data_IF_494319385285
#
_entry.id   IF_494319385285
#
_cell.length_a   1.000
_cell.length_b   1.000
_cell.length_c   1.000
_cell.angle_alpha   90.00
_cell.angle_beta   90.00
_cell.angle_gamma   90.00
#
_symmetry.space_group_name_H-M   'P 1'
#
loop_
_entity.id
_entity.type
_entity.pdbx_description
1 polymer ?
#
# COMPACT_ATOMS: atom_id res chain seq x y z
N UNK A 1 -26.86 18.53 -12.72
CA UNK A 1 -26.80 17.93 -14.37
C UNK A 1 -25.10 18.49 -13.77
N UNK A 2 -23.83 17.91 -13.42
CA UNK A 2 -22.78 18.70 -13.83
C UNK A 2 -21.81 17.51 -14.73
N UNK A 3 -21.65 18.17 -15.82
CA UNK A 3 -20.61 17.63 -17.18
C UNK A 3 -18.83 18.23 -16.51
N UNK A 4 -18.52 17.04 -16.40
CA UNK A 4 -17.04 17.53 -16.35
C UNK A 4 -16.58 17.13 -17.63
N UNK A 5 -16.03 17.91 -18.20
CA UNK A 5 -15.35 17.76 -19.81
C UNK A 5 -13.58 17.66 -19.26
N UNK A 6 -13.22 16.47 -19.55
CA UNK A 6 -11.78 16.14 -19.32
C UNK A 6 -11.21 16.42 -20.88
N UNK A 7 -10.65 17.52 -20.74
CA UNK A 7 -9.73 17.52 -22.25
C UNK A 7 -8.52 16.94 -22.28
N UNK A 8 -7.77 15.85 -23.08
CA UNK A 8 -6.50 14.99 -22.67
C UNK A 8 -5.23 16.19 -22.85
N UNK A 9 -5.07 17.05 -21.58
CA UNK A 9 -3.82 17.85 -21.91
C UNK A 9 -2.73 17.44 -20.06
N UNK A 10 -1.93 17.34 -20.15
CA UNK A 10 -0.75 17.42 -19.33
C UNK A 10 -0.86 16.72 -17.75
N UNK A 11 -0.54 15.85 -17.47
CA UNK A 11 -0.85 15.13 -16.19
C UNK A 11 0.01 15.61 -14.94
N UNK A 12 -0.20 16.89 -14.26
CA UNK A 12 0.69 17.39 -13.60
C UNK A 12 0.30 17.10 -11.81
N UNK A 13 -1.14 17.79 -12.08
CA UNK A 13 -1.72 18.34 -10.85
C UNK A 13 -2.75 17.39 -10.57
N UNK A 14 -3.44 16.10 -10.03
CA UNK A 14 -4.65 15.58 -9.53
C UNK A 14 -4.24 15.40 -8.49
N UNK A 15 -4.94 16.66 -7.53
CA UNK A 15 -5.60 16.24 -6.49
C UNK A 15 -6.43 15.43 -6.24
N UNK A 16 -6.30 14.44 -4.77
CA UNK A 16 -7.16 12.97 -5.36
C UNK A 16 -8.71 12.89 -5.49
N UNK A 17 -9.28 13.33 -6.66
CA UNK A 17 -10.87 13.11 -7.17
C UNK A 17 -11.50 11.63 -6.23
N UNK A 18 -10.56 10.69 -5.81
CA UNK A 18 -11.26 9.80 -5.12
C UNK A 18 -11.43 10.45 -3.52
N UNK A 19 -10.72 10.92 -3.21
CA UNK A 19 -11.03 11.69 -1.46
C UNK A 19 -12.31 12.64 -1.63
N UNK A 20 -12.94 12.43 -2.85
CA UNK A 20 -14.41 13.13 -2.50
C UNK A 20 -15.09 12.44 -2.57
N UNK A 21 -15.11 10.75 -2.55
CA UNK A 21 -15.92 10.06 -2.74
C UNK A 21 -16.57 9.14 -1.35
N UNK A 22 -17.82 8.85 -0.97
CA UNK A 22 -18.25 8.24 0.23
C UNK A 22 -17.16 7.62 0.61
N UNK A 23 -16.67 7.36 2.15
CA UNK A 23 -16.15 6.22 2.38
C UNK A 23 -16.80 5.48 3.43
N UNK A 24 -16.00 4.38 3.48
CA UNK A 24 -16.75 3.11 4.02
C UNK A 24 -16.92 3.01 4.88
N UNK A 25 -18.16 3.53 6.37
CA UNK A 25 -18.04 3.93 7.69
C UNK A 25 -17.61 2.48 8.33
N UNK A 26 -17.70 1.26 7.78
CA UNK A 26 -17.25 -0.26 8.46
C UNK A 26 -15.73 -0.59 8.28
N UNK A 27 -14.93 0.03 7.81
CA UNK A 27 -13.27 0.17 7.50
C UNK A 27 -12.53 0.83 8.24
N UNK A 28 -11.47 0.64 8.76
CA UNK A 28 -10.03 1.18 9.22
C UNK A 28 -8.94 1.27 8.27
N UNK A 29 -8.29 2.39 7.74
CA UNK A 29 -7.36 1.92 7.68
C UNK A 29 -5.95 2.46 8.89
N UNK A 30 -5.09 1.94 8.97
CA UNK A 30 -3.79 2.18 9.45
C UNK A 30 -2.77 2.11 8.62
N UNK A 31 -1.61 3.18 8.48
CA UNK A 31 -0.18 3.79 7.93
C UNK A 31 0.29 3.75 8.21
N UNK A 32 1.97 3.06 8.64
CA UNK A 32 3.59 3.68 9.09
C UNK A 32 4.35 4.15 8.08
N UNK A 33 5.07 5.25 8.15
CA UNK A 33 5.85 6.02 7.30
C UNK A 33 6.87 4.80 7.53
N UNK A 34 7.49 4.65 6.44
CA UNK A 34 8.70 3.72 6.53
C UNK A 34 9.73 4.70 6.89
N UNK A 35 10.76 3.97 7.97
CA UNK A 35 11.92 4.32 8.27
C UNK A 35 13.09 3.74 8.42
N UNK A 36 14.35 4.69 8.51
CA UNK A 36 15.39 3.52 9.00
C UNK A 36 15.96 4.04 10.07
N UNK A 37 16.52 2.95 11.19
CA UNK A 37 17.19 3.23 12.39
C UNK A 37 18.32 3.35 12.57
N UNK A 38 19.06 4.46 12.82
CA UNK A 38 20.39 4.52 12.71
C UNK A 38 20.80 5.02 14.66
N UNK A 39 21.56 3.83 14.67
CA UNK A 39 22.13 4.07 16.61
C UNK A 39 20.78 4.60 17.10
N UNK A 40 19.49 3.44 16.84
CA UNK A 40 18.29 3.32 17.76
C UNK A 40 17.26 4.40 17.53
N UNK A 41 17.96 5.66 16.74
CA UNK A 41 16.43 6.57 16.33
C UNK A 41 16.48 5.97 14.77
N UNK A 42 15.22 6.33 14.78
CA UNK A 42 14.47 5.91 14.01
C UNK A 42 14.36 7.39 12.70
N UNK A 43 14.94 7.39 11.58
CA UNK A 43 14.77 8.32 10.44
C UNK A 43 13.49 7.85 9.39
N UNK A 44 12.79 8.80 8.51
CA UNK A 44 12.06 8.70 8.25
C UNK A 44 13.28 9.09 6.47
N UNK A 45 12.79 8.20 5.55
CA UNK A 45 14.20 8.28 4.61
C UNK A 45 13.19 9.20 2.91
N UNK A 46 11.89 9.04 3.27
CA UNK A 46 11.21 9.63 2.01
C UNK A 46 9.67 9.69 2.60
N UNK A 47 9.01 10.18 1.95
CA UNK A 47 7.65 10.74 2.29
C UNK A 47 7.05 8.99 1.98
N UNK A 48 5.77 8.94 2.61
CA UNK A 48 4.75 8.02 1.96
C UNK A 48 4.18 7.77 0.89
N UNK A 49 4.28 6.96 0.34
CA UNK A 49 4.13 6.58 -1.40
C UNK A 49 2.97 5.75 -1.39
N UNK A 50 2.69 4.73 -0.80
CA UNK A 50 1.50 4.12 -0.65
C UNK A 50 -0.21 5.03 -1.16
N UNK A 51 -1.42 4.24 -1.82
CA UNK A 51 -2.51 4.81 -1.84
C UNK A 51 -3.30 3.89 -0.92
N UNK A 52 -4.18 3.90 -0.10
CA UNK A 52 -5.10 3.43 0.45
C UNK A 52 -6.60 3.73 0.01
N UNK A 53 -7.64 3.34 -0.18
CA UNK A 53 -8.82 3.15 -0.44
C UNK A 53 -9.95 2.71 0.27
N UNK A 54 -10.33 3.02 0.74
CA UNK A 54 -12.55 2.77 1.68
C UNK A 54 -13.30 3.22 1.15
N UNK A 55 -13.91 2.73 -0.40
CA UNK A 55 -14.99 3.43 -0.49
C UNK A 55 -16.31 2.78 -0.24
N UNK A 56 -17.69 3.49 -0.51
CA UNK A 56 -19.34 2.75 -0.71
C UNK A 56 -19.76 3.50 -1.15
N UNK A 57 -20.04 3.03 -2.74
CA UNK A 57 -21.09 3.44 -3.45
C UNK A 57 -22.13 2.96 -4.26
N UNK A 58 -23.26 3.42 -4.14
CA UNK A 58 -24.26 2.68 -5.09
C UNK A 58 -24.89 1.17 -4.68
N UNK A 59 -24.03 0.80 -3.30
CA UNK A 59 -24.12 -0.35 -2.67
C UNK A 59 -23.17 -1.76 -2.92
N UNK A 60 -22.32 -0.95 -3.43
CA UNK A 60 -20.91 -1.21 -4.02
C UNK A 60 -19.71 -0.88 -2.53
N UNK A 61 -19.13 -1.73 -2.13
CA UNK A 61 -17.25 -1.19 -1.27
C UNK A 61 -16.45 -1.56 -2.14
N UNK A 62 -15.33 -1.00 -1.83
CA UNK A 62 -14.11 -0.82 -2.62
C UNK A 62 -13.52 -0.81 -1.35
N UNK A 63 -12.44 -1.24 -1.47
CA UNK A 63 -11.15 -1.38 -0.58
C UNK A 63 -9.72 -1.85 -1.35
N UNK A 64 -8.87 -0.90 -1.33
CA UNK A 64 -7.37 -0.55 -2.21
C UNK A 64 -6.41 -0.38 -1.45
N UNK A 65 -5.48 -1.35 -1.82
CA UNK A 65 -3.73 -0.82 -1.81
C UNK A 65 -3.07 -0.94 -3.05
N UNK A 66 -2.49 0.27 -3.07
CA UNK A 66 -1.75 0.53 -3.93
C UNK A 66 -0.28 1.11 -3.53
N UNK A 67 0.68 0.05 -3.42
CA UNK A 67 2.06 0.21 -2.86
C UNK A 67 2.89 0.43 -4.56
N UNK A 68 3.72 1.68 -4.23
CA UNK A 68 4.11 2.37 -5.29
C UNK A 68 6.16 2.14 -4.74
N UNK A 69 6.58 2.07 -5.03
CA UNK A 69 7.96 1.40 -5.30
C UNK A 69 9.10 2.21 -6.12
N UNK A 70 10.26 2.19 -5.87
CA UNK A 70 11.41 3.10 -6.58
C UNK A 70 11.72 4.37 -6.81
N UNK A 71 10.55 5.31 -5.70
CA UNK A 71 10.52 6.22 -5.16
C UNK A 71 9.57 7.41 -6.17
N UNK A 72 8.96 6.87 -6.70
CA UNK A 72 7.58 7.37 -7.51
C UNK A 72 6.36 7.56 -7.23
N UNK A 73 5.22 8.01 -6.99
CA UNK A 73 3.60 7.69 -6.44
C UNK A 73 3.13 7.71 -7.36
N UNK A 74 3.40 8.14 -8.84
CA UNK A 74 2.77 8.42 -10.23
C UNK A 74 1.76 7.24 -10.48
N UNK A 75 2.85 6.40 -10.23
CA UNK A 75 1.82 4.79 -10.99
C UNK A 75 0.80 4.75 -9.75
N UNK A 76 1.18 4.32 -8.91
CA UNK A 76 -0.25 4.00 -7.62
C UNK A 76 -1.23 4.53 -7.51
N UNK A 77 -0.78 6.45 -7.89
CA UNK A 77 -2.05 7.42 -8.04
C UNK A 77 -2.62 7.30 -9.07
N UNK A 78 -2.23 7.04 -10.36
CA UNK A 78 -2.76 7.01 -11.35
C UNK A 78 -3.53 5.26 -11.41
N UNK A 79 -3.15 4.29 -11.19
CA UNK A 79 -3.93 2.78 -11.02
C UNK A 79 -5.38 3.30 -10.06
N UNK A 80 -4.54 3.91 -8.78
CA UNK A 80 -6.02 3.86 -7.74
C UNK A 80 -7.23 4.51 -8.77
N UNK A 81 -6.71 5.72 -9.67
CA UNK A 81 -8.13 6.43 -9.60
C UNK A 81 -8.65 6.05 -10.66
N UNK A 82 -7.70 5.73 -11.99
CA UNK A 82 -8.09 5.18 -13.17
C UNK A 82 -8.95 4.14 -13.02
N UNK A 83 -8.95 2.97 -12.16
CA UNK A 83 -9.38 1.88 -11.65
C UNK A 83 -11.24 2.10 -10.64
N UNK A 84 -10.70 3.46 -9.80
CA UNK A 84 -12.08 3.66 -9.27
C UNK A 84 -13.13 4.49 -10.48
N UNK A 85 -12.66 5.12 -11.16
CA UNK A 85 -13.32 5.65 -12.02
C UNK A 85 -13.76 4.67 -12.99
N UNK A 86 -13.08 4.14 -13.48
CA UNK A 86 -13.93 2.46 -14.45
C UNK A 86 -14.87 1.92 -13.78
N UNK A 87 -14.56 1.83 -12.42
CA UNK A 87 -16.04 0.92 -11.47
C UNK A 87 -16.65 1.40 -11.11
N UNK A 88 -16.89 2.91 -11.09
CA UNK A 88 -17.87 3.27 -10.51
C UNK A 88 -18.34 4.86 -11.71
N UNK A 89 -17.54 5.32 -12.14
CA UNK A 89 -18.21 6.42 -13.36
C UNK A 89 -18.59 5.99 -14.62
N UNK A 90 -17.18 5.35 -16.04
CA UNK A 90 -17.33 5.58 -16.83
C UNK A 90 -18.25 4.51 -17.53
N UNK A 91 -17.82 3.06 -16.98
CA UNK A 91 -18.62 2.05 -17.08
C UNK A 91 -19.34 1.30 -15.91
N UNK A 92 -19.98 1.94 -15.26
CA UNK A 92 -19.76 1.08 -13.79
C UNK A 92 -19.97 -0.44 -13.47
N UNK A 93 -19.43 -0.79 -12.30
CA UNK A 93 -19.87 -2.04 -11.96
C UNK A 93 -21.29 -2.10 -10.88
N UNK A 94 -22.47 -2.64 -11.40
CA UNK A 94 -23.55 -2.71 -10.81
C UNK A 94 -24.10 -4.30 -10.00
N UNK A 95 -25.01 -3.88 -8.87
CA UNK A 95 -25.83 -5.20 -8.45
C UNK A 95 -26.03 -5.76 -9.25
N UNK A 96 -26.86 -5.52 -10.49
CA UNK A 96 -27.36 -5.95 -11.09
C UNK A 96 -26.69 -7.20 -12.00
N UNK A 97 -25.27 -7.10 -12.21
CA UNK A 97 -24.37 -7.88 -12.91
C UNK A 97 -24.15 -8.90 -12.14
N UNK A 98 -24.16 -10.20 -12.80
CA UNK A 98 -23.87 -11.52 -12.41
C UNK A 98 -22.26 -11.89 -12.17
N UNK A 99 -22.07 -12.85 -11.19
CA UNK A 99 -20.77 -12.74 -10.69
C UNK A 99 -19.31 -12.86 -11.72
N UNK A 100 -20.07 -13.88 -12.42
CA UNK A 100 -19.33 -14.18 -14.11
C UNK A 100 -19.04 -12.54 -14.71
N UNK A 101 -19.88 -11.84 -15.20
CA UNK A 101 -19.89 -10.37 -15.71
C UNK A 101 -18.74 -9.63 -14.74
N UNK A 102 -19.25 -9.52 -13.58
CA UNK A 102 -18.26 -8.53 -12.27
C UNK A 102 -16.33 -9.54 -12.71
N UNK A 103 -16.38 -10.80 -12.66
CA UNK A 103 -15.35 -11.13 -12.71
C UNK A 103 -14.15 -11.01 -14.18
N UNK A 104 -15.19 -10.61 -15.24
CA UNK A 104 -14.37 -10.39 -16.44
C UNK A 104 -14.65 -8.67 -16.84
N UNK A 105 -15.53 -8.14 -15.93
CA UNK A 105 -15.23 -6.45 -16.08
C UNK A 105 -14.15 -6.15 -15.33
N UNK A 106 -14.24 -6.79 -14.20
CA UNK A 106 -12.92 -6.33 -13.43
C UNK A 106 -11.54 -6.01 -13.83
N UNK A 107 -11.56 -7.76 -14.38
CA UNK A 107 -9.75 -8.11 -15.64
C UNK A 107 -9.65 -7.26 -16.14
N UNK A 108 -10.51 -6.69 -17.16
CA UNK A 108 -10.80 -6.05 -18.44
C UNK A 108 -10.55 -4.58 -17.88
N UNK A 109 -11.36 -4.30 -16.90
CA UNK A 109 -10.84 -2.76 -15.94
C UNK A 109 -9.09 -2.75 -15.70
N UNK A 110 -8.85 -2.91 -15.34
CA UNK A 110 -7.71 -3.44 -14.70
C UNK A 110 -6.58 -3.35 -15.97
N UNK A 111 -6.98 -4.57 -16.94
CA UNK A 111 -5.95 -4.30 -17.75
C UNK A 111 -5.91 -3.07 -19.08
N UNK A 112 -6.78 -2.50 -19.11
CA UNK A 112 -7.31 -1.18 -19.57
C UNK A 112 -6.82 -0.18 -18.97
N UNK A 113 -6.97 -0.22 -17.71
CA UNK A 113 -6.30 0.59 -16.58
C UNK A 113 -4.38 0.53 -16.75
N UNK A 114 -4.20 -0.63 -16.43
CA UNK A 114 -2.75 -0.65 -17.33
C UNK A 114 -1.89 -0.29 -18.48
N UNK A 115 -2.78 -0.03 -19.56
CA UNK A 115 -2.19 -0.21 -20.68
C UNK A 115 -2.45 1.45 -20.99
N UNK A 116 -3.41 1.91 -20.19
CA UNK A 116 -3.35 3.15 -20.51
C UNK A 116 -2.57 4.49 -19.71
N UNK A 117 -2.24 3.24 -18.58
CA UNK A 117 -0.35 4.06 -17.82
C UNK A 117 0.58 3.48 -18.72
N UNK A 118 0.50 2.66 -19.54
CA UNK A 118 2.04 2.61 -20.27
C UNK A 118 1.47 3.59 -21.51
N UNK A 119 0.58 3.75 -22.03
CA UNK A 119 0.56 5.05 -23.10
C UNK A 119 0.91 6.58 -22.55
N UNK A 120 0.67 6.76 -21.21
CA UNK A 120 0.99 7.81 -20.52
C UNK A 120 2.85 7.99 -19.97
N UNK A 121 3.29 7.02 -20.62
CA UNK A 121 4.81 6.19 -20.21
C UNK A 121 5.74 6.72 -21.32
N UNK A 122 5.23 6.48 -22.40
CA UNK A 122 5.45 6.80 -23.63
C UNK A 122 5.92 8.46 -23.91
N UNK A 123 5.59 9.27 -23.61
CA UNK A 123 6.01 10.27 -23.43
C UNK A 123 7.28 10.63 -22.74
N UNK A 124 7.31 10.06 -21.80
CA UNK A 124 8.75 9.88 -21.11
C UNK A 124 10.01 8.95 -21.89
N UNK A 125 9.80 7.84 -22.48
CA UNK A 125 10.60 6.74 -23.37
C UNK A 125 10.94 8.03 -24.49
N UNK A 126 10.24 8.37 -25.44
CA UNK A 126 10.34 9.43 -26.34
C UNK A 126 11.40 10.86 -26.15
N UNK A 127 11.01 11.37 -24.99
CA UNK A 127 11.70 12.29 -24.37
C UNK A 127 13.31 11.51 -23.74
N UNK A 128 13.30 10.44 -23.08
CA UNK A 128 14.73 9.73 -22.82
C UNK A 128 15.04 9.39 -24.10
N UNK A 129 14.64 8.96 -25.09
CA UNK A 129 15.38 8.69 -26.42
C UNK A 129 16.30 9.99 -26.93
N UNK A 130 15.28 10.90 -27.24
CA UNK A 130 16.06 12.27 -27.54
C UNK A 130 16.74 12.86 -27.10
N UNK A 131 16.73 13.01 -25.74
CA UNK A 131 18.28 13.14 -24.65
C UNK A 131 19.41 12.14 -24.45
N UNK A 132 19.21 10.57 -25.28
CA UNK A 132 20.27 9.87 -25.35
C UNK A 132 20.58 10.42 -26.49
N UNK A 133 19.89 10.49 -27.42
CA UNK A 133 20.95 11.27 -29.05
C UNK A 133 21.23 12.36 -28.67
N UNK A 134 21.44 13.55 -28.05
CA UNK A 134 21.91 14.79 -27.28
C UNK A 134 23.64 14.55 -27.19
N UNK A 135 23.92 13.44 -26.62
CA UNK A 135 25.12 12.99 -25.76
C UNK A 135 25.82 13.93 -24.85
N UNK A 136 24.93 14.97 -24.37
CA UNK A 136 25.84 16.11 -23.10
C UNK A 136 25.96 15.98 -22.14
N UNK A 137 26.37 16.33 -21.05
CA UNK A 137 26.16 16.64 -19.67
C UNK A 137 25.32 16.52 -19.04
N UNK A 138 24.11 17.62 -19.54
CA UNK A 138 22.84 18.43 -19.05
C UNK A 138 22.22 16.60 -19.52
N UNK A 139 22.11 16.33 -20.64
CA UNK A 139 21.40 15.06 -21.17
C UNK A 139 21.69 13.89 -20.85
N UNK A 140 22.67 13.92 -20.09
CA UNK A 140 23.15 12.27 -19.65
C UNK A 140 22.12 12.49 -18.17
N UNK A 141 22.41 13.46 -17.40
CA UNK A 141 21.51 14.06 -16.30
C UNK A 141 20.22 14.04 -16.50
N UNK A 142 19.58 14.48 -17.32
CA UNK A 142 18.34 14.17 -17.91
C UNK A 142 17.53 12.85 -18.24
N UNK A 143 18.50 12.11 -18.68
CA UNK A 143 18.51 10.39 -18.32
C UNK A 143 18.15 9.63 -17.25
N UNK A 144 19.20 9.64 -16.34
CA UNK A 144 18.97 9.18 -15.26
C UNK A 144 17.90 10.03 -14.76
N UNK A 145 17.30 11.04 -14.49
CA UNK A 145 16.12 11.63 -13.67
C UNK A 145 14.80 10.26 -14.34
N UNK A 146 15.06 11.27 -15.81
CA UNK A 146 13.74 10.22 -16.67
C UNK A 146 14.15 8.30 -16.52
N UNK A 147 15.41 7.92 -16.27
CA UNK A 147 15.38 6.22 -15.68
C UNK A 147 15.02 6.30 -14.32
N UNK A 148 15.23 6.91 -13.53
CA UNK A 148 14.43 7.06 -11.81
C UNK A 148 12.57 7.13 -12.18
N UNK A 149 12.24 7.68 -12.91
CA UNK A 149 10.79 7.44 -13.07
C UNK A 149 10.35 6.59 -13.77
N UNK A 150 11.03 5.99 -14.91
CA UNK A 150 11.21 4.82 -15.57
C UNK A 150 10.75 3.43 -15.11
N UNK A 151 11.70 3.22 -13.56
CA UNK A 151 11.81 2.26 -12.71
C UNK A 151 10.60 1.97 -11.27
N UNK A 152 10.00 3.00 -11.57
CA UNK A 152 9.09 3.20 -10.26
C UNK A 152 7.90 2.37 -11.19
N UNK A 153 7.02 2.08 -10.49
CA UNK A 153 5.60 1.12 -10.39
C UNK A 153 5.01 0.96 -8.89
N UNK A 154 3.91 0.04 -8.98
CA UNK A 154 2.70 0.10 -8.75
C UNK A 154 2.75 -1.26 -8.13
N UNK A 155 2.35 -2.21 -7.08
CA UNK A 155 1.30 -2.91 -7.13
C UNK A 155 0.20 -2.74 -6.49
N UNK A 156 -1.15 -3.89 -7.07
CA UNK A 156 -2.63 -3.52 -6.55
C UNK A 156 -2.86 -4.19 -5.85
N UNK A 157 -3.86 -4.20 -4.98
CA UNK A 157 -4.77 -5.56 -4.45
C UNK A 157 -6.23 -4.55 -4.09
N UNK A 158 -7.39 -5.07 -4.67
CA UNK A 158 -8.35 -4.33 -4.59
C UNK A 158 -9.48 -5.62 -4.33
N UNK A 159 -10.03 -5.32 -3.11
CA UNK A 159 -11.63 -6.35 -2.40
C UNK A 159 -12.53 -5.36 -3.05
N UNK A 160 -13.11 -5.86 -3.62
CA UNK A 160 -15.02 -5.20 -4.14
C UNK A 160 -15.89 -6.33 -3.60
N UNK A 161 -16.87 -5.39 -2.61
CA UNK A 161 -17.85 -6.22 -1.94
C UNK A 161 -19.03 -6.03 -2.83
N UNK A 162 -19.77 -6.57 -3.64
CA UNK A 162 -20.70 -6.53 -4.25
C UNK A 162 -22.35 -7.81 -4.05
N UNK A 163 -23.72 -7.19 -3.01
CA UNK A 163 -24.01 -7.81 -2.37
C UNK A 163 -23.56 -9.05 -1.66
N UNK A 164 -23.44 -10.48 -1.80
CA UNK A 164 -23.37 -11.47 -0.86
C UNK A 164 -21.80 -12.16 -1.52
N UNK A 165 -21.07 -11.32 -2.53
CA UNK A 165 -20.03 -11.49 -2.93
C UNK A 165 -18.78 -10.81 -3.09
N UNK A 166 -17.58 -11.22 -2.73
CA UNK A 166 -16.31 -10.34 -2.73
C UNK A 166 -15.76 -10.81 -3.84
N UNK A 167 -14.84 -9.57 -4.37
CA UNK A 167 -13.95 -10.16 -5.94
C UNK A 167 -12.49 -9.39 -5.28
N UNK A 168 -11.94 -10.01 -5.90
CA UNK A 168 -10.60 -9.49 -5.46
C UNK A 168 -9.32 -9.57 -6.92
N UNK A 169 -8.94 -8.38 -6.65
CA UNK A 169 -8.40 -8.13 -7.79
C UNK A 169 -6.62 -7.95 -7.01
N UNK A 170 -6.19 -8.68 -7.57
CA UNK A 170 -4.21 -8.59 -7.36
C UNK A 170 -3.39 -8.64 -8.73
N UNK A 171 -2.72 -7.40 -8.27
CA UNK A 171 -1.50 -7.65 -9.29
C UNK A 171 0.44 -6.99 -7.95
N UNK A 172 0.55 -8.35 -7.82
CA UNK A 172 1.43 -7.90 -6.94
C UNK A 172 1.67 -8.73 -5.58
N UNK A 173 2.23 -8.09 -4.43
CA UNK A 173 2.56 -9.48 -3.47
C UNK A 173 2.09 -8.84 -1.98
N UNK A 174 0.99 -8.00 -2.33
CA UNK A 174 0.26 -7.45 -1.08
C UNK A 174 -1.34 -8.47 -0.86
N UNK A 175 -1.23 -8.93 0.63
CA UNK A 175 -2.20 -10.05 0.84
C UNK A 175 -3.71 -9.59 1.20
N UNK A 176 -4.87 -10.27 1.12
CA UNK A 176 -5.98 -10.50 2.16
C UNK A 176 -6.35 -11.57 2.91
N UNK A 177 -6.47 -11.21 3.51
CA UNK A 177 -7.48 -11.97 4.87
C UNK A 177 -8.10 -12.15 5.31
N UNK A 178 -9.10 -13.05 5.28
CA UNK A 178 -10.38 -13.28 6.29
C UNK A 178 -10.59 -14.52 7.54
N UNK A 179 -11.16 -13.26 8.57
CA UNK A 179 -11.12 -13.67 9.82
C UNK A 179 -12.34 -14.20 9.81
N UNK A 180 -11.95 -15.40 10.91
CA UNK A 180 -13.74 -16.20 11.26
C UNK A 180 -13.63 -16.06 12.62
N UNK A 181 -14.88 -16.32 12.57
CA UNK A 181 -15.53 -16.25 13.92
C UNK A 181 -14.51 -17.56 15.09
N UNK A 182 -14.45 -16.97 16.30
CA UNK A 182 -13.79 -17.90 17.01
C UNK A 182 -14.26 -19.35 17.31
N UNK A 183 -13.31 -20.64 16.98
CA UNK A 183 -13.40 -21.72 17.45
C UNK A 183 -13.71 -22.36 16.14
N UNK A 184 -13.72 -21.99 14.72
CA UNK A 184 -13.26 -22.84 13.76
C UNK A 184 -11.56 -22.15 13.26
N UNK A 185 -10.82 -23.64 13.21
CA UNK A 185 -9.71 -23.89 12.67
C UNK A 185 -9.80 -23.79 11.11
N UNK A 186 -9.93 -22.70 10.52
CA UNK A 186 -10.22 -22.89 9.25
C UNK A 186 -8.24 -22.92 8.84
N UNK A 187 -7.44 -23.71 8.35
CA UNK A 187 -6.13 -23.86 8.00
C UNK A 187 -5.55 -22.51 6.89
N UNK A 188 -6.84 -22.03 6.48
CA UNK A 188 -6.72 -21.59 4.95
C UNK A 188 -8.02 -19.93 5.34
N UNK A 189 -6.81 -19.02 5.47
CA UNK A 189 -7.29 -17.11 5.97
C UNK A 189 -6.90 -16.67 4.31
N UNK A 190 -6.01 -17.38 3.73
CA UNK A 190 -5.51 -16.48 2.62
C UNK A 190 -6.34 -15.92 1.50
N UNK A 191 -6.88 -15.22 1.08
CA UNK A 191 -7.65 -15.07 -0.53
C UNK A 191 -7.51 -14.95 -1.59
N UNK A 192 -6.12 -14.52 -1.70
CA UNK A 192 -4.79 -14.46 -2.87
C UNK A 192 -3.58 -15.30 -3.18
N UNK A 193 -3.17 -15.22 -3.96
CA UNK A 193 -1.86 -15.84 -3.92
C UNK A 193 -0.69 -14.63 -4.15
N UNK A 194 0.49 -14.30 -3.56
CA UNK A 194 1.13 -13.09 -3.76
C UNK A 194 1.87 -13.62 -5.10
N UNK A 195 2.31 -12.23 -6.11
CA UNK A 195 3.13 -12.17 -7.25
C UNK A 195 4.73 -12.35 -6.74
N UNK A 196 4.92 -13.05 -6.74
CA UNK A 196 6.74 -13.51 -6.11
C UNK A 196 6.90 -14.87 -6.47
N UNK A 197 8.44 -14.86 -5.58
CA UNK A 197 9.14 -16.38 -6.14
C UNK A 197 8.36 -17.63 -4.75
N UNK A 198 7.89 -17.00 -4.17
CA UNK A 198 6.89 -18.25 -3.32
C UNK A 198 6.13 -18.72 -4.17
N UNK A 199 5.50 -18.37 -5.20
CA UNK A 199 4.59 -18.51 -6.16
C UNK A 199 5.31 -19.17 -7.05
N UNK A 200 4.43 -20.49 -7.15
CA UNK A 200 5.26 -21.58 -8.51
C UNK A 200 4.52 -21.56 -9.76
N UNK A 201 3.91 -21.28 -9.50
CA UNK A 201 3.02 -20.19 -11.20
C UNK A 201 4.15 -18.96 -11.39
N UNK A 202 4.34 -18.09 -11.27
CA UNK A 202 5.07 -16.98 -10.84
C UNK A 202 6.61 -17.55 -11.63
N UNK A 203 7.18 -18.57 -10.77
CA UNK A 203 8.57 -19.78 -10.57
C UNK A 203 8.09 -19.85 -12.19
N UNK A 204 7.53 -20.88 -12.18
CA UNK A 204 7.32 -21.43 -13.92
C UNK A 204 7.18 -20.42 -15.00
N UNK A 205 6.62 -19.28 -15.03
CA UNK A 205 6.37 -17.96 -15.87
C UNK A 205 7.72 -17.66 -16.41
N UNK A 206 8.44 -17.23 -15.33
CA UNK A 206 9.72 -17.06 -15.12
C UNK A 206 10.56 -17.59 -16.01
N UNK A 207 10.66 -18.60 -15.66
CA UNK A 207 11.49 -20.10 -16.34
C UNK A 207 11.17 -19.99 -17.94
N UNK A 208 9.73 -20.06 -18.16
CA UNK A 208 9.16 -20.05 -19.25
C UNK A 208 9.96 -18.97 -20.89
N UNK A 209 10.14 -18.11 -19.49
CA UNK A 209 10.97 -16.91 -20.56
C UNK A 209 12.10 -16.79 -20.83
N UNK A 210 13.09 -17.44 -20.11
CA UNK A 210 14.77 -17.48 -19.67
C UNK A 210 15.05 -17.38 -18.64
N UNK A 211 14.24 -16.96 -17.30
CA UNK A 211 15.14 -16.31 -16.87
C UNK A 211 15.22 -17.20 -15.23
N UNK A 212 16.48 -17.14 -14.49
CA UNK A 212 16.61 -18.32 -13.56
C UNK A 212 15.63 -17.48 -12.30
N UNK A 213 14.83 -18.15 -11.75
CA UNK A 213 14.06 -17.56 -11.03
C UNK A 213 14.41 -17.39 -9.45
N UNK A 214 15.52 -17.92 -9.41
CA UNK A 214 15.88 -17.87 -7.86
C UNK A 214 16.67 -16.74 -7.14
N UNK A 215 16.58 -15.52 -8.27
CA UNK A 215 17.14 -14.34 -7.46
C UNK A 215 16.85 -13.30 -8.17
N UNK A 216 15.77 -13.63 -8.77
CA UNK A 216 14.68 -12.18 -9.55
C UNK A 216 14.41 -11.39 -8.07
N UNK A 217 14.17 -10.02 -8.41
CA UNK A 217 13.55 -9.31 -7.15
C UNK A 217 12.23 -9.11 -6.95
N UNK A 218 11.69 -9.14 -5.73
CA UNK A 218 9.81 -9.01 -5.82
C UNK A 218 9.44 -7.07 -6.39
N UNK A 219 8.10 -7.21 -6.78
CA UNK A 219 7.59 -8.44 -7.29
C UNK A 219 7.47 -8.69 -8.91
N UNK A 220 6.77 -10.16 -9.48
CA UNK A 220 6.93 -10.66 -10.37
C UNK A 220 6.08 -9.84 -11.48
N UNK A 221 4.73 -9.15 -10.68
CA UNK A 221 3.81 -8.82 -11.21
C UNK A 221 3.36 -6.97 -10.88
N UNK A 222 2.92 -5.95 -11.73
CA UNK A 222 3.04 -4.80 -11.31
C UNK A 222 2.50 -3.44 -12.15
N UNK A 223 1.72 -2.91 -12.66
CA UNK A 223 1.42 -1.76 -13.43
C UNK A 223 2.64 -0.89 -12.58
N UNK A 224 3.38 -0.45 -14.09
CA UNK A 224 4.52 0.92 -14.24
C UNK A 224 5.70 -0.51 -14.84
N UNK A 225 6.78 0.22 -13.42
CA UNK A 225 8.07 -0.66 -13.97
C UNK A 225 8.63 -1.52 -15.32
N UNK A 226 8.69 0.18 -16.07
CA UNK A 226 8.64 0.12 -17.83
C UNK A 226 10.23 -0.64 -18.08
N UNK A 227 10.97 -0.50 -17.20
CA UNK A 227 12.77 -1.14 -17.15
C UNK A 227 12.37 -2.90 -16.97
N UNK A 228 11.32 -3.27 -16.36
CA UNK A 228 11.05 -4.74 -16.00
C UNK A 228 10.07 -5.21 -16.86
N UNK A 229 9.54 -4.42 -17.44
CA UNK A 229 8.08 -4.63 -18.27
C UNK A 229 8.31 -4.41 -19.55
N UNK A 230 8.51 -2.97 -20.31
CA UNK A 230 9.07 -2.79 -21.74
C UNK A 230 10.22 -2.81 -22.06
N UNK A 231 11.18 -2.30 -21.22
CA UNK A 231 12.71 -2.09 -21.72
C UNK A 231 13.53 -3.22 -21.19
N UNK A 232 13.09 -4.18 -20.79
CA UNK A 232 13.74 -5.05 -20.63
C UNK A 232 14.92 -5.84 -21.30
N UNK A 233 14.77 -5.52 -22.25
CA UNK A 233 15.33 -6.03 -23.33
C UNK A 233 16.94 -5.22 -23.14
N UNK A 234 16.97 -4.02 -23.04
CA UNK A 234 17.96 -2.99 -22.81
C UNK A 234 18.67 -3.73 -21.49
N UNK A 235 18.49 -4.57 -20.80
CA UNK A 235 19.17 -5.02 -19.28
C UNK A 235 19.74 -6.29 -19.86
N UNK A 236 21.24 -6.59 -19.69
CA UNK A 236 22.20 -7.21 -20.08
C UNK A 236 22.24 -8.19 -19.47
N UNK A 237 20.66 -8.32 -18.13
CA UNK A 237 20.88 -9.74 -17.53
C UNK A 237 19.53 -10.34 -17.62
N UNK A 238 18.54 -9.52 -18.61
CA UNK A 238 17.54 -10.17 -19.36
C UNK A 238 17.96 -10.18 -20.85
N UNK A 239 18.85 -10.70 -21.27
CA UNK A 239 19.13 -10.76 -22.68
C UNK A 239 18.91 -11.92 -23.52
N UNK A 240 18.15 -12.50 -24.03
CA UNK A 240 17.95 -13.61 -24.64
C UNK A 240 16.39 -14.08 -23.89
N UNK A 241 15.71 -12.90 -23.19
CA UNK A 241 14.89 -13.94 -22.78
C UNK A 241 13.34 -13.42 -23.97
N UNK A 242 12.45 -14.48 -23.85
CA UNK A 242 11.28 -14.17 -24.61
C UNK A 242 10.30 -13.63 -24.09
N UNK A 243 10.14 -12.88 -22.77
CA UNK A 243 8.85 -11.81 -22.66
C UNK A 243 9.73 -11.18 -21.48
N UNK A 244 8.55 -10.11 -21.17
CA UNK A 244 8.48 -9.39 -20.08
C UNK A 244 8.90 -10.17 -18.46
N UNK A 245 9.96 -9.84 -17.87
CA UNK A 245 10.19 -10.28 -16.72
C UNK A 245 8.95 -9.93 -15.73
N UNK A 246 8.34 -8.49 -15.45
CA UNK A 246 7.45 -7.96 -14.76
C UNK A 246 6.27 -7.68 -15.72
N UNK A 247 4.97 -8.22 -15.75
CA UNK A 247 3.17 -8.32 -16.29
C UNK A 247 2.33 -7.40 -15.37
N UNK A 248 1.92 -6.98 -15.95
CA UNK A 248 0.73 -6.14 -15.52
C UNK A 248 -0.67 -6.82 -15.51
N UNK A 249 -0.90 -8.46 -15.83
CA UNK A 249 -1.71 -8.68 -15.89
C UNK A 249 -2.49 -8.98 -14.26
N UNK A 250 -3.47 -8.83 -13.85
CA UNK A 250 -4.00 -8.98 -12.76
C UNK A 250 -4.73 -10.84 -12.50
N UNK A 251 -4.58 -11.27 -11.32
CA UNK A 251 -5.68 -12.15 -11.17
C UNK A 251 -7.09 -11.50 -10.50
N UNK A 252 -7.82 -12.39 -10.66
CA UNK A 252 -9.39 -11.85 -10.00
C UNK A 252 -9.91 -13.31 -9.56
N UNK A 253 -9.89 -13.00 -7.84
CA UNK A 253 -10.90 -14.21 -7.35
C UNK A 253 -12.36 -14.09 -6.45
N UNK A 254 -13.14 -14.80 -6.93
CA UNK A 254 -14.68 -14.62 -6.70
C UNK A 254 -14.45 -15.35 -5.34
N UNK A 255 -15.05 -14.79 -4.08
CA UNK A 255 -15.72 -15.65 -3.11
C UNK A 255 -17.27 -15.25 -3.09
N UNK A 256 -18.00 -16.55 -2.59
CA UNK A 256 -19.14 -16.05 -1.76
C UNK A 256 -18.81 -15.49 -0.26
N UNK A 257 -19.71 -14.69 0.11
CA UNK A 257 -19.98 -14.20 1.58
C UNK A 257 -19.89 -15.31 2.67
N UNK A 258 -18.98 -15.73 3.28
CA UNK A 258 -19.25 -16.99 4.15
C UNK A 258 -19.95 -16.55 5.62
N UNK A 259 -20.33 -16.62 6.25
CA UNK A 259 -21.47 -17.03 7.51
C UNK A 259 -20.64 -16.46 8.76
N UNK A 260 -19.33 -17.62 8.60
CA UNK A 260 -18.37 -17.54 9.37
C UNK A 260 -17.05 -16.25 9.35
N UNK A 261 -17.44 -15.73 8.34
CA UNK A 261 -16.32 -14.46 8.05
C UNK A 261 -17.06 -13.13 9.08
N UNK A 262 -15.77 -12.41 9.81
CA UNK A 262 -16.20 -11.47 10.58
C UNK A 262 -15.48 -10.06 10.03
N UNK A 263 -14.49 -10.14 9.77
CA UNK A 263 -13.44 -9.13 8.86
C UNK A 263 -12.37 -9.83 7.68
N UNK A 264 -12.28 -8.70 7.09
CA UNK A 264 -11.41 -8.38 5.73
C UNK A 264 -9.98 -8.21 6.10
N UNK A 265 -9.05 -8.27 6.26
CA UNK A 265 -7.65 -7.70 6.26
C UNK A 265 -7.04 -8.17 5.45
N UNK A 266 -6.25 -6.26 4.91
CA UNK A 266 -5.68 -6.13 3.23
C UNK A 266 -4.30 -5.48 4.18
N UNK A 267 -3.50 -6.46 3.79
CA UNK A 267 -1.96 -5.80 3.68
C UNK A 267 -0.96 -5.42 2.98
N UNK A 268 -0.33 -4.76 3.02
CA UNK A 268 0.94 -4.28 2.06
C UNK A 268 2.05 -6.09 2.29
N UNK A 269 2.76 -6.02 1.28
CA UNK A 269 3.97 -6.59 1.19
C UNK A 269 4.97 -6.37 2.46
N UNK A 270 5.35 -4.36 2.60
CA UNK A 270 6.12 -4.08 3.49
C UNK A 270 5.65 -4.68 5.09
N UNK A 271 4.54 -5.01 4.99
CA UNK A 271 3.69 -5.15 6.85
C UNK A 271 4.42 -6.51 6.97
N UNK A 272 4.22 -7.45 5.51
CA UNK A 272 4.37 -8.61 5.50
C UNK A 272 6.14 -8.73 6.15
N UNK A 273 6.79 -8.37 5.06
CA UNK A 273 8.45 -8.68 5.37
C UNK A 273 8.87 -7.91 6.17
N UNK A 274 7.95 -6.52 7.03
CA UNK A 274 8.65 -6.22 8.60
C UNK A 274 8.29 -7.16 9.41
N UNK A 275 7.36 -8.16 9.84
CA UNK A 275 7.08 -9.11 10.33
C UNK A 275 8.09 -10.27 10.11
N UNK A 276 8.45 -10.56 8.93
CA UNK A 276 9.45 -11.90 8.50
C UNK A 276 11.08 -11.39 9.14
N UNK A 277 11.06 -10.24 9.19
CA UNK A 277 12.62 -9.20 9.56
C UNK A 277 12.35 -9.27 11.30
N UNK A 278 11.32 -9.37 11.78
CA UNK A 278 11.48 -9.41 13.19
C UNK A 278 12.09 -10.69 13.59
N UNK A 279 11.69 -12.21 12.52
CA UNK A 279 12.47 -13.25 12.83
C UNK A 279 10.77 -14.14 13.03
N UNK A 280 9.66 -13.55 12.60
CA UNK A 280 8.86 -14.30 12.32
C UNK A 280 9.11 -15.62 11.48
N UNK A 281 8.25 -16.75 11.15
CA UNK A 281 8.86 -17.72 10.04
C UNK A 281 7.67 -17.16 9.19
N UNK A 282 7.53 -17.42 7.71
CA UNK A 282 6.58 -17.19 6.62
C UNK A 282 5.47 -17.39 7.01
N UNK A 283 5.23 -18.91 7.43
CA UNK A 283 4.17 -19.35 7.85
C UNK A 283 3.38 -19.28 8.62
N UNK A 284 4.35 -18.95 9.88
CA UNK A 284 3.49 -17.99 11.32
C UNK A 284 3.07 -16.44 10.99
N UNK A 285 3.02 -15.67 9.74
CA UNK A 285 3.00 -14.51 9.47
C UNK A 285 1.06 -14.29 9.73
N UNK A 286 0.84 -15.23 8.94
CA UNK A 286 -0.66 -14.93 9.19
C UNK A 286 -1.58 -14.71 10.28
N UNK A 287 -1.29 -15.95 11.02
CA UNK A 287 -1.61 -16.40 12.47
C UNK A 287 -1.36 -15.37 13.52
N UNK A 288 -0.14 -14.58 12.96
CA UNK A 288 0.29 -13.33 13.73
C UNK A 288 -0.32 -11.94 13.85
N UNK A 289 -0.30 -11.77 12.24
CA UNK A 289 -1.41 -10.52 11.58
C UNK A 289 -2.90 -11.04 12.14
N UNK A 290 -3.60 -11.73 12.06
CA UNK A 290 -4.68 -12.52 12.76
C UNK A 290 -5.23 -12.23 14.75
N UNK A 291 -4.18 -12.83 15.05
CA UNK A 291 -3.92 -12.37 16.53
C UNK A 291 -3.80 -11.29 17.17
N UNK A 292 -3.00 -10.36 16.87
CA UNK A 292 -3.11 -8.31 17.23
C UNK A 292 -3.97 -8.21 16.26
N UNK A 293 -4.86 -8.54 15.34
CA UNK A 293 -5.87 -8.12 14.86
C UNK A 293 -6.98 -8.01 15.76
N UNK A 294 -7.58 -9.45 16.39
CA UNK A 294 -8.02 -10.26 17.20
C UNK A 294 -7.47 -9.53 18.87
N UNK A 295 -6.88 -9.15 19.29
CA UNK A 295 -6.25 -8.62 20.56
C UNK A 295 -6.79 -6.91 20.61
N UNK A 296 -7.11 -6.23 19.28
CA UNK A 296 -7.24 -4.82 19.37
C UNK A 296 -8.88 -4.34 18.90
N UNK A 297 -9.50 -6.29 18.82
CA UNK A 297 -11.01 -6.04 18.69
C UNK A 297 -11.80 -5.34 19.60
N UNK A 298 -11.63 -4.99 20.65
CA UNK A 298 -12.33 -4.06 21.42
C UNK A 298 -11.97 -2.49 21.41
N UNK A 299 -11.13 -2.05 20.47
CA UNK A 299 -10.75 -0.82 20.30
C UNK A 299 -11.80 -0.56 19.14
N UNK A 300 -11.28 1.05 18.30
CA UNK A 300 -12.39 1.19 17.35
C UNK A 300 -11.41 0.56 15.69
N UNK A 301 -12.27 0.17 14.91
CA UNK A 301 -11.70 -0.23 13.55
C UNK A 301 -10.45 0.46 12.98
N UNK A 302 -10.60 1.51 13.27
CA UNK A 302 -8.55 2.33 13.14
C UNK A 302 -7.73 1.85 13.80
N UNK A 303 -7.87 2.10 14.98
CA UNK A 303 -6.95 2.26 16.00
C UNK A 303 -6.40 0.66 15.75
N UNK A 304 -7.15 -0.55 15.81
CA UNK A 304 -6.15 -1.70 15.42
C UNK A 304 -5.43 -1.70 14.45
N UNK A 305 -6.15 -1.08 13.31
CA UNK A 305 -5.40 -1.04 11.72
C UNK A 305 -3.74 -0.50 12.43
N UNK A 306 -4.05 0.36 12.95
CA UNK A 306 -2.40 1.60 13.47
C UNK A 306 -1.61 0.82 14.24
N UNK A 307 -2.77 0.21 15.12
CA UNK A 307 -1.56 -0.80 16.00
C UNK A 307 -1.14 -1.91 15.33
N UNK A 308 -1.61 -2.46 14.46
CA UNK A 308 -0.83 -3.51 13.72
C UNK A 308 0.12 -2.62 12.45
N UNK A 309 0.00 -1.93 12.26
CA UNK A 309 1.08 -1.17 11.45
C UNK A 309 2.29 -0.71 12.34
N UNK A 310 1.71 -0.52 13.33
CA UNK A 310 2.96 0.32 14.40
C UNK A 310 3.49 -1.02 15.41
N UNK A 311 3.42 -2.51 15.38
CA UNK A 311 3.86 -3.56 15.86
C UNK A 311 4.74 -4.52 15.07
N UNK A 312 4.54 -3.95 13.49
CA UNK A 312 4.92 -4.94 12.61
C UNK A 312 6.78 -3.66 12.46
N UNK A 313 6.95 -2.72 12.78
CA UNK A 313 8.21 -2.21 13.44
C UNK A 313 8.68 -2.10 14.35
N UNK A 314 7.76 -2.45 15.39
CA UNK A 314 8.10 -2.57 16.90
C UNK A 314 8.71 -4.11 17.84
N UNK A 315 10.08 -4.44 17.72
CA UNK A 315 10.43 -5.47 18.66
C UNK A 315 11.37 -5.13 18.97
N UNK A 316 12.25 -3.46 19.53
CA UNK A 316 13.86 -3.83 19.83
C UNK A 316 13.21 -3.20 21.18
N UNK A 317 13.15 -4.45 22.11
CA UNK A 317 12.90 -4.26 23.71
C UNK A 317 14.45 -3.75 24.43
N UNK A 318 14.47 -2.94 25.21
CA UNK A 318 15.42 -2.56 26.57
C UNK A 318 16.38 -2.39 26.47
N UNK A 319 17.37 -0.94 25.86
CA UNK A 319 18.00 -0.49 26.69
C UNK A 319 17.52 0.84 27.10
N UNK A 320 17.86 1.03 28.67
CA UNK A 320 17.57 2.70 28.91
C UNK A 320 18.32 3.76 28.29
N UNK A 321 17.92 4.73 27.77
CA UNK A 321 18.40 6.25 27.40
C UNK A 321 17.19 6.90 27.58
N UNK A 322 17.10 7.92 28.19
CA UNK A 322 16.28 9.00 28.63
C UNK A 322 15.97 9.78 27.35
N UNK A 323 14.64 10.63 27.42
CA UNK A 323 14.06 11.37 26.57
C UNK A 323 14.50 11.27 24.81
N UNK A 324 13.36 10.77 23.69
CA UNK A 324 13.27 11.54 22.96
C UNK A 324 12.00 11.44 22.16
N UNK A 325 11.17 11.80 21.28
CA UNK A 325 9.81 11.94 20.81
C UNK A 325 8.83 10.59 20.30
N UNK A 326 8.42 10.02 21.09
CA UNK A 326 7.30 9.47 21.03
C UNK A 326 6.98 9.19 19.42
N UNK A 327 6.75 8.16 18.54
CA UNK A 327 6.20 8.08 16.62
C UNK A 327 5.00 8.52 17.12
N UNK A 328 4.70 9.50 16.00
CA UNK A 328 3.42 10.22 15.87
C UNK A 328 2.37 9.14 14.12
N UNK A 329 2.00 8.18 14.94
CA UNK A 329 0.82 7.66 13.70
C UNK A 329 0.41 8.20 12.81
N UNK A 330 0.90 8.63 11.62
CA UNK A 330 -0.06 9.47 10.55
C UNK A 330 -1.32 8.86 10.70
N UNK A 331 -2.32 9.57 10.90
CA UNK A 331 -3.68 9.03 10.18
C UNK A 331 -4.22 9.66 9.22
N UNK A 332 -4.63 9.52 7.96
CA UNK A 332 -5.44 10.04 7.15
C UNK A 332 -6.54 10.41 7.93
N UNK A 333 -6.65 11.69 8.10
CA UNK A 333 -7.93 12.84 9.07
C UNK A 333 -8.62 13.34 7.99
N UNK A 334 -8.24 12.92 6.94
CA UNK A 334 -9.49 14.13 5.82
C UNK A 334 -10.20 13.55 5.60
N UNK A 335 -11.04 13.58 6.29
CA UNK A 335 -13.22 13.32 7.03
C UNK A 335 -13.20 13.37 8.39
N UNK A 336 -12.83 13.47 9.21
CA UNK A 336 -12.43 13.39 10.82
C UNK A 336 -13.57 14.79 11.28
N UNK A 337 -13.11 15.81 10.16
CA UNK A 337 -13.81 17.16 10.45
C UNK A 337 -15.14 17.67 11.19
N UNK A 338 -16.04 16.54 10.75
CA UNK A 338 -17.32 16.79 10.96
C UNK A 338 -18.13 16.11 12.05
N UNK A 339 -17.21 15.63 12.48
CA UNK A 339 -18.17 14.45 13.78
C UNK A 339 -17.94 14.83 15.18
N UNK A 340 -18.54 15.69 16.24
CA UNK A 340 -18.71 16.09 17.69
C UNK A 340 -18.62 15.01 18.38
N UNK A 341 -18.53 13.69 18.59
CA UNK A 341 -17.33 13.00 19.21
C UNK A 341 -16.25 12.64 18.77
N UNK A 342 -15.26 13.23 17.80
CA UNK A 342 -14.19 13.45 17.53
C UNK A 342 -13.40 14.42 17.97
N UNK A 343 -14.01 15.83 18.06
CA UNK A 343 -13.80 17.03 18.92
C UNK A 343 -13.50 16.57 20.48
N UNK A 344 -14.92 16.00 20.91
CA UNK A 344 -14.52 15.67 22.36
C UNK A 344 -13.35 14.81 22.47
N UNK A 345 -12.98 13.77 21.82
CA UNK A 345 -11.97 13.01 21.58
C UNK A 345 -10.49 13.49 21.55
N UNK A 346 -10.49 14.18 20.63
CA UNK A 346 -9.30 15.18 20.53
C UNK A 346 -9.00 16.59 21.37
N UNK A 347 -10.38 17.14 22.76
CA UNK A 347 -9.87 17.77 23.64
C UNK A 347 -9.55 17.01 24.55
N UNK A 348 -10.03 16.00 24.78
CA UNK A 348 -9.36 14.92 25.84
C UNK A 348 -7.91 14.64 25.43
N UNK A 349 -7.33 14.41 24.49
CA UNK A 349 -5.98 14.09 23.66
C UNK A 349 -5.37 15.03 24.16
N UNK A 350 -5.58 16.75 23.93
CA UNK A 350 -4.81 17.53 24.06
C UNK A 350 -5.29 17.96 25.45
N UNK A 351 -6.33 17.68 26.49
CA UNK A 351 -5.97 17.57 27.84
C UNK A 351 -5.28 16.83 28.74
N UNK A 352 -4.92 15.33 27.97
CA UNK A 352 -3.58 14.43 28.52
C UNK A 352 -2.13 15.29 28.07
N UNK A 353 -2.11 15.37 26.87
CA UNK A 353 -0.77 16.51 26.52
C UNK A 353 -0.63 17.44 27.20
N UNK A 354 -1.22 18.70 27.59
CA UNK A 354 -0.96 19.80 28.28
C UNK A 354 -0.55 19.27 29.78
N UNK A 355 -1.65 18.19 30.48
CA UNK A 355 -1.35 17.20 31.70
C UNK A 355 0.09 16.93 31.73
N UNK A 356 0.32 16.30 30.86
CA UNK A 356 1.95 15.56 30.95
C UNK A 356 2.90 16.66 30.80
N UNK A 357 2.67 17.71 29.85
CA UNK A 357 4.06 19.10 29.72
C UNK A 357 3.79 19.44 30.92
N UNK A 358 2.78 19.87 31.96
CA UNK A 358 2.82 20.48 33.11
C UNK A 358 3.77 19.76 34.58
N UNK A 359 2.92 18.12 34.10
CA UNK A 359 4.41 17.86 35.13
C UNK A 359 5.47 17.21 34.96
N UNK A 360 6.25 17.69 33.66
CA UNK A 360 7.62 17.77 33.47
C UNK A 360 8.34 18.88 33.37
N UNK A 361 7.59 20.44 33.85
CA UNK A 361 7.87 21.40 33.96
C UNK A 361 7.95 21.63 35.84
N UNK A 362 7.36 20.28 36.24
CA UNK A 362 7.60 20.33 38.09
C UNK A 362 8.74 19.69 38.54
N UNK A 363 9.28 18.77 37.55
CA UNK A 363 10.09 17.86 38.12
C UNK A 363 11.65 18.75 38.00
N UNK A 364 12.01 19.42 36.90
CA UNK A 364 12.97 20.48 36.73
C UNK A 364 12.98 21.26 37.94
N UNK A 365 12.78 21.33 39.02
CA UNK A 365 12.96 22.53 39.85
C UNK A 365 13.46 21.82 41.25
N UNK A 366 14.72 21.42 41.37
CA UNK A 366 15.02 21.24 42.83
C UNK A 366 16.53 21.42 43.16
N UNK A 367 17.04 21.72 43.84
CA UNK A 367 18.29 22.53 44.09
C UNK A 367 19.29 21.43 44.35
N UNK A 368 20.40 21.93 43.68
CA UNK A 368 21.58 21.29 43.99
C UNK A 368 22.56 21.45 45.29
N UNK A 369 22.86 20.10 46.01
CA UNK A 369 23.52 20.85 47.43
C UNK A 369 25.00 20.21 46.90
N UNK A 370 25.85 21.00 47.67
CA UNK A 370 27.55 21.08 46.68
C UNK A 370 28.30 20.15 47.96
N UNK A 371 28.64 19.15 47.36
CA UNK A 371 30.40 18.27 47.86
C UNK A 371 31.70 19.34 47.73
N UNK A 372 32.17 19.60 48.64
CA UNK A 372 33.71 19.90 48.79
C UNK A 372 34.33 19.13 49.00
N UNK A 373 35.48 18.74 48.26
CA UNK A 373 36.70 17.95 48.11
C UNK A 373 37.94 19.25 48.64
N UNK A 374 38.64 19.13 49.86
CA UNK A 374 39.89 19.92 50.08
C UNK A 374 41.02 18.85 49.99
N UNK A 375 42.18 19.66 49.29
CA UNK A 375 43.35 18.95 49.51
C UNK A 375 43.93 18.78 50.61
#
# INVERSE_FOLDING_TARGET
ATVILLIPGVMSDWESWTDSMPRCVQSGIGVVQNAKYNGGMMRHTHDFMHKCLNLSQNGIQFYGIFCAYNGDTRAAKYVSNRLVYEIFVENPITVDMSPEQIQEALTHKFTMVSELYNQDINELLTKRLLHKEQSTEESETMVKKINSKLRAGSTALVALVVLDHIYIVNCGNSRILALFVEGTNSDDWQLNEEHDLDNQEEVERLKNIGIVAETFPRPTRAVGDCFRGFCYTENEEFKGITGPPVISTPDVYVYDMEDQWTHLLLCSDSVVSSIEELGTEPEKVNPFLLSELLRERDHSHTKSCISLAQNSLSLEDTLDTDETETPVPYVDLDGFDEHKAANEVREDIDRIFVAMDRKNIQKDSIEEEPYSISI
#
